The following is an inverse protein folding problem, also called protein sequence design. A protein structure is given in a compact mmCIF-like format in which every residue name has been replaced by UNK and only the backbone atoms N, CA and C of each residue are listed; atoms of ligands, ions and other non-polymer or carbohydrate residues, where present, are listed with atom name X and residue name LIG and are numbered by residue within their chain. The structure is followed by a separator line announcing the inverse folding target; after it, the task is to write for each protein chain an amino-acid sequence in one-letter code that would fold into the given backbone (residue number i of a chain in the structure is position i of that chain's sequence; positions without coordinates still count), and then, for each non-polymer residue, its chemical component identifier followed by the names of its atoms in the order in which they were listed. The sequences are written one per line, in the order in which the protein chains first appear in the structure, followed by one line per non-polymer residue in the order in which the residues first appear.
data_IF_444284950146
#
_entry.id   IF_444284950146
#
_cell.length_a   1.000
_cell.length_b   1.000
_cell.length_c   1.000
_cell.angle_alpha   90.00
_cell.angle_beta   90.00
_cell.angle_gamma   90.00
#
_symmetry.space_group_name_H-M   'P 1'
#
loop_
_entity.id
_entity.type
_entity.pdbx_description
1 polymer ?
#
# COMPACT_ATOMS: atom_id res chain seq x y z
N UNK A 1 7.77 -4.31 10.39
CA UNK A 1 7.36 -2.80 10.21
C UNK A 1 7.76 -2.32 10.74
N UNK A 2 9.25 -1.49 9.79
CA UNK A 2 9.78 -0.34 10.60
C UNK A 2 8.92 0.48 10.47
N UNK A 3 8.86 1.73 11.31
CA UNK A 3 8.17 2.78 11.47
C UNK A 3 8.96 3.55 10.42
N UNK A 4 8.27 4.74 9.22
CA UNK A 4 8.70 5.13 8.60
C UNK A 4 9.50 6.55 9.60
N UNK A 5 10.40 7.08 9.03
CA UNK A 5 10.74 7.84 10.04
C UNK A 5 9.64 9.09 10.30
N UNK A 6 9.94 9.85 11.34
CA UNK A 6 9.24 10.79 11.02
C UNK A 6 8.81 12.62 10.39
N UNK A 7 10.51 12.51 9.82
CA UNK A 7 10.55 13.19 8.34
C UNK A 7 10.00 12.29 6.85
N UNK A 8 9.82 11.16 6.98
CA UNK A 8 9.53 10.28 5.77
C UNK A 8 7.75 10.84 5.85
N UNK A 9 6.78 10.82 7.18
CA UNK A 9 6.16 10.60 6.71
C UNK A 9 5.23 12.59 6.90
N UNK A 10 6.47 13.62 7.39
CA UNK A 10 6.02 15.23 6.90
C UNK A 10 6.56 15.30 5.38
N UNK A 11 7.17 14.76 4.49
CA UNK A 11 7.65 14.87 3.28
C UNK A 11 6.36 14.55 2.47
N UNK A 12 5.63 13.38 3.04
CA UNK A 12 4.47 12.77 1.76
C UNK A 12 3.34 13.71 1.90
N UNK A 13 3.38 14.29 3.24
CA UNK A 13 2.35 15.15 3.89
C UNK A 13 2.24 16.30 2.54
N UNK A 14 3.42 16.84 2.62
CA UNK A 14 3.67 17.82 1.75
C UNK A 14 3.54 17.91 0.44
N UNK A 15 3.87 16.60 -0.34
CA UNK A 15 3.64 15.95 -1.03
C UNK A 15 2.08 16.32 -1.70
N UNK A 16 0.99 15.62 -0.64
CA UNK A 16 0.06 15.33 -0.70
C UNK A 16 -0.82 16.76 -1.01
N UNK A 17 -0.10 18.02 -0.03
CA UNK A 17 -0.46 19.03 -0.51
C UNK A 17 -0.66 19.75 -1.67
N UNK A 18 0.53 19.17 -2.35
CA UNK A 18 0.93 20.10 -3.31
C UNK A 18 -0.01 19.63 -4.66
N UNK A 19 0.09 18.38 -4.50
CA UNK A 19 -0.99 17.39 -5.01
C UNK A 19 -2.62 17.81 -5.33
N UNK A 20 -3.11 18.17 -3.76
CA UNK A 20 -4.25 18.92 -3.69
C UNK A 20 -4.50 20.25 -4.42
N UNK A 21 -3.46 20.85 -4.62
CA UNK A 21 -3.14 21.77 -5.39
C UNK A 21 -3.39 21.35 -7.42
N UNK A 22 -2.48 20.65 -7.41
CA UNK A 22 -2.48 19.99 -8.96
C UNK A 22 -4.21 19.39 -9.57
N UNK A 23 -4.54 18.42 -8.60
CA UNK A 23 -6.00 18.04 -8.64
C UNK A 23 -6.89 19.07 -7.86
N UNK A 24 -7.48 19.42 -8.34
CA UNK A 24 -8.51 20.58 -7.57
C UNK A 24 -9.86 19.58 -7.84
N UNK A 25 -10.01 18.63 -8.29
CA UNK A 25 -11.42 17.99 -8.36
C UNK A 25 -11.16 16.70 -7.15
N UNK A 26 -9.93 16.38 -6.57
CA UNK A 26 -9.70 15.29 -5.70
C UNK A 26 -9.51 16.26 -4.47
N UNK A 27 -9.51 17.37 -4.33
CA UNK A 27 -9.01 17.81 -2.99
C UNK A 27 -9.07 17.78 -2.05
N UNK A 28 -10.55 17.55 -1.73
CA UNK A 28 -11.09 17.21 -0.71
C UNK A 28 -10.44 15.77 -0.03
N UNK A 29 -10.35 15.37 -0.65
CA UNK A 29 -9.54 13.83 -0.38
C UNK A 29 -8.52 13.62 -0.14
N UNK A 30 -7.32 14.47 -0.79
CA UNK A 30 -6.37 15.01 -0.74
C UNK A 30 -5.73 15.12 0.77
N UNK A 31 -6.77 16.03 0.93
CA UNK A 31 -6.34 17.06 1.92
C UNK A 31 -6.32 16.20 3.45
N UNK A 32 -7.19 15.07 3.13
CA UNK A 32 -7.64 14.21 4.55
C UNK A 32 -6.65 13.54 4.60
N UNK A 33 -6.15 12.87 3.18
CA UNK A 33 -4.88 11.86 3.95
C UNK A 33 -3.79 12.83 4.06
N UNK A 34 -3.61 13.87 3.63
CA UNK A 34 -2.51 14.95 4.30
C UNK A 34 -2.67 15.31 5.71
N UNK A 35 -4.00 15.56 6.34
CA UNK A 35 -3.82 15.54 7.16
C UNK A 35 -3.88 14.44 8.48
N UNK A 36 -3.34 12.97 7.71
CA UNK A 36 -3.35 12.07 8.22
C UNK A 36 -2.17 11.97 8.24
N UNK A 37 -1.34 12.29 7.55
CA UNK A 37 0.13 12.24 7.04
C UNK A 37 0.75 13.14 8.56
N UNK A 38 0.01 14.64 8.73
CA UNK A 38 0.39 15.34 9.72
C UNK A 38 -0.07 15.05 11.17
N UNK A 39 -1.04 14.21 11.45
CA UNK A 39 -1.44 13.44 12.66
C UNK A 39 -0.07 12.74 12.95
N UNK A 40 0.09 11.90 12.41
CA UNK A 40 1.57 11.01 12.20
C UNK A 40 2.37 11.63 12.36
N UNK A 41 2.94 12.94 11.89
CA UNK A 41 3.69 13.36 12.10
C UNK A 41 3.98 14.11 13.29
N UNK A 42 3.00 14.17 14.59
CA UNK A 42 2.60 14.58 15.43
C UNK A 42 2.01 16.68 15.48
N UNK A 43 2.22 16.90 14.05
CA UNK A 43 1.83 18.06 14.09
C UNK A 43 -0.09 18.41 13.77
N UNK A 44 -0.74 18.37 14.82
CA UNK A 44 -1.62 18.44 14.98
C UNK A 44 -2.44 19.76 15.01
N UNK A 45 -2.19 21.04 15.08
CA UNK A 45 -2.76 21.99 14.49
C UNK A 45 -2.40 22.23 12.75
N UNK A 46 -1.16 21.50 12.45
CA UNK A 46 -1.90 21.12 10.73
C UNK A 46 -2.84 20.88 10.32
N UNK A 47 -2.71 19.66 10.72
CA UNK A 47 -4.36 18.70 10.41
C UNK A 47 -5.26 19.28 10.44
N UNK A 48 -5.55 20.04 11.45
CA UNK A 48 -6.93 20.43 11.97
C UNK A 48 -7.30 21.89 10.88
N UNK A 49 -6.17 22.75 10.36
CA UNK A 49 -5.89 23.41 9.18
C UNK A 49 -6.34 23.07 7.80
N UNK A 50 -5.96 21.56 7.50
CA UNK A 50 -5.93 21.26 6.58
C UNK A 50 -7.88 20.41 6.76
N UNK A 51 -8.15 20.27 7.74
CA UNK A 51 -9.68 19.68 7.74
C UNK A 51 -10.48 20.60 8.00
N UNK A 52 -10.42 22.00 8.08
CA UNK A 52 -11.01 23.01 7.97
C UNK A 52 -11.16 23.47 6.72
N UNK A 53 -10.45 23.16 5.65
CA UNK A 53 -10.08 23.80 4.58
C UNK A 53 -11.29 22.69 3.98
N UNK A 54 -11.08 21.07 4.47
CA UNK A 54 -11.89 19.95 3.73
C UNK A 54 -13.72 20.22 3.94
N UNK A 55 -13.66 21.17 5.30
CA UNK A 55 -15.24 21.48 5.88
C UNK A 55 -15.82 22.99 4.63
N UNK A 56 -15.00 23.64 4.35
CA UNK A 56 -14.98 24.95 3.41
C UNK A 56 -15.43 23.95 2.22
N UNK A 57 -14.37 23.17 1.69
CA UNK A 57 -15.29 22.88 0.23
C UNK A 57 -16.81 22.24 0.44
N UNK A 58 -16.76 21.15 1.45
CA UNK A 58 -18.55 20.82 1.69
C UNK A 58 -18.24 19.27 0.78
N UNK A 59 -19.09 18.70 0.70
CA UNK A 59 -19.23 17.68 -0.67
C UNK A 59 -19.41 16.59 0.97
N UNK A 60 -19.11 15.21 -0.25
CA UNK A 60 -19.02 13.79 0.41
C UNK A 60 -17.85 13.83 1.98
N UNK A 61 -16.88 14.38 1.46
CA UNK A 61 -15.27 14.80 2.35
C UNK A 61 -15.88 15.11 3.70
N UNK A 62 -16.42 16.13 3.72
CA UNK A 62 -16.87 16.76 4.83
C UNK A 62 -17.30 15.84 6.53
N UNK A 63 -18.04 15.03 6.25
CA UNK A 63 -18.13 14.34 6.61
C UNK A 63 -16.76 13.64 7.86
N UNK A 64 -16.14 12.83 7.16
CA UNK A 64 -14.73 12.36 7.41
C UNK A 64 -14.07 13.50 8.31
N UNK A 65 -14.45 14.87 7.58
CA UNK A 65 -13.30 15.78 8.05
C UNK A 65 -14.12 15.80 9.29
N UNK A 66 -15.27 16.25 10.09
CA UNK A 66 -16.15 16.47 11.20
C UNK A 66 -15.83 15.22 11.75
N UNK A 67 -15.72 14.02 11.81
CA UNK A 67 -15.10 12.79 12.55
C UNK A 67 -13.99 12.91 13.01
N UNK A 68 -13.25 13.49 12.08
CA UNK A 68 -11.47 13.25 12.60
C UNK A 68 -10.97 14.34 13.70
N UNK A 69 -11.92 15.63 13.38
CA UNK A 69 -11.73 16.98 14.09
C UNK A 69 -12.43 16.07 15.57
N UNK A 70 -13.88 15.58 15.47
CA UNK A 70 -14.13 14.90 16.40
C UNK A 70 -13.15 13.95 17.56
N UNK A 71 -13.15 13.33 16.63
CA UNK A 71 -11.59 12.57 17.21
C UNK A 71 -10.80 12.80 18.26
N UNK A 72 -9.88 14.11 16.96
CA UNK A 72 -9.09 15.05 17.65
C UNK A 72 -9.35 16.19 19.03
N UNK A 73 -10.51 16.35 19.13
CA UNK A 73 -10.81 17.04 20.13
C UNK A 73 -11.26 16.09 21.41
N UNK A 74 -11.75 15.22 21.15
CA UNK A 74 -11.74 13.99 22.37
C UNK A 74 -10.68 13.32 23.14
N UNK A 75 -9.24 13.22 21.99
CA UNK A 75 -8.30 12.94 22.35
C UNK A 75 -7.51 14.29 23.06
N UNK A 76 -7.72 15.27 22.99
CA UNK A 76 -7.61 16.91 23.46
C UNK A 76 -7.72 16.84 24.84
N UNK A 77 -8.99 16.18 25.49
CA UNK A 77 -9.67 16.21 26.31
C UNK A 77 -11.07 17.51 26.25
N UNK A 78 -11.04 18.17 24.81
CA UNK A 78 -12.31 19.10 24.33
C UNK A 78 -13.33 18.63 24.38
N UNK A 79 -14.09 17.73 25.06
CA UNK A 79 -15.13 17.13 24.65
C UNK A 79 -16.43 17.85 24.13
N UNK A 80 -16.44 19.10 24.29
CA UNK A 80 -17.86 19.29 24.25
C UNK A 80 -17.60 20.81 22.25
N UNK A 81 -16.37 20.47 22.38
CA UNK A 81 -16.20 21.01 20.30
C UNK A 81 -16.06 19.57 19.85
N UNK A 82 -15.96 18.19 20.79
CA UNK A 82 -15.93 17.11 19.58
C UNK A 82 -17.28 16.64 19.63
N UNK A 83 -18.28 16.90 20.62
CA UNK A 83 -19.99 16.38 20.54
C UNK A 83 -20.28 17.55 19.42
N UNK A 84 -20.18 18.48 19.35
CA UNK A 84 -20.14 20.04 18.46
C UNK A 84 -19.93 19.28 16.93
N UNK A 85 -19.16 18.62 16.73
CA UNK A 85 -18.78 18.73 15.38
C UNK A 85 -19.13 16.95 15.19
N UNK A 86 -19.81 15.92 15.98
CA UNK A 86 -20.36 14.95 15.63
C UNK A 86 -22.35 15.18 15.48
N UNK A 87 -23.11 16.09 16.91
CA UNK A 87 -23.87 16.56 16.17
C UNK A 87 -24.31 17.42 14.74
N UNK A 88 -23.00 18.29 14.57
CA UNK A 88 -23.25 18.58 12.60
C UNK A 88 -23.44 17.56 12.01
N UNK A 89 -22.85 16.73 12.20
CA UNK A 89 -23.19 15.46 11.13
C UNK A 89 -24.52 14.87 10.92
N UNK A 90 -25.05 15.13 12.36
CA UNK A 90 -26.67 14.83 12.05
C UNK A 90 -27.32 15.30 11.05
N UNK A 91 -27.17 16.44 10.85
CA UNK A 91 -27.76 17.76 10.07
C UNK A 91 -26.90 17.49 8.38
N UNK A 92 -26.02 16.66 8.35
CA UNK A 92 -25.57 16.48 7.16
C UNK A 92 -26.16 14.79 6.35
N UNK A 93 -27.70 14.89 6.08
CA UNK A 93 -28.09 13.98 5.22
C UNK A 93 -26.91 13.10 4.38
N UNK A 94 -25.90 13.10 3.70
CA UNK A 94 -24.66 12.66 3.13
C UNK A 94 -23.77 12.08 4.09
N UNK A 95 -23.88 12.03 5.08
CA UNK A 95 -23.37 11.10 6.08
C UNK A 95 -23.41 9.88 5.86
N UNK A 96 -22.59 8.92 4.49
CA UNK A 96 -22.94 8.03 4.09
C UNK A 96 -22.51 6.88 5.00
N UNK A 97 -22.82 5.63 4.86
CA UNK A 97 -23.00 4.23 5.49
C UNK A 97 -21.53 4.48 6.33
N UNK A 98 -20.45 4.87 5.52
CA UNK A 98 -18.85 4.69 6.57
C UNK A 98 -18.50 5.66 7.28
N UNK A 99 -19.46 6.64 7.36
CA UNK A 99 -18.99 8.33 8.49
C UNK A 99 -19.72 7.48 9.80
N UNK A 100 -21.00 7.21 9.77
CA UNK A 100 -22.08 6.59 10.67
C UNK A 100 -21.09 5.41 11.54
N UNK A 101 -20.28 4.75 10.99
CA UNK A 101 -20.20 3.42 11.21
C UNK A 101 -18.48 3.96 12.16
N UNK A 102 -17.56 4.70 10.99
CA UNK A 102 -16.48 5.59 12.35
C UNK A 102 -16.73 6.29 13.73
N UNK A 103 -17.94 6.60 13.35
CA UNK A 103 -18.46 7.83 14.52
C UNK A 103 -19.11 6.82 15.96
N UNK A 104 -19.59 5.75 15.11
CA UNK A 104 -20.56 4.72 16.16
C UNK A 104 -18.90 4.36 17.05
N UNK A 105 -18.05 3.45 16.00
CA UNK A 105 -16.90 3.23 16.67
C UNK A 105 -16.33 3.89 17.60
N UNK A 106 -15.74 5.42 17.47
CA UNK A 106 -15.70 5.96 18.51
C UNK A 106 -16.22 6.17 19.32
N UNK A 107 -17.14 6.44 19.38
CA UNK A 107 -18.18 6.72 20.67
C UNK A 107 -18.09 5.54 21.80
N UNK A 108 -18.13 3.85 21.40
CA UNK A 108 -18.06 2.45 21.76
C UNK A 108 -16.77 2.76 21.60
N UNK A 109 -15.62 2.93 21.97
CA UNK A 109 -14.36 2.76 22.76
C UNK A 109 -14.40 3.98 23.56
N UNK A 110 -15.08 4.99 23.88
CA UNK A 110 -15.41 5.55 24.76
C UNK A 110 -16.41 4.93 25.87
N UNK A 111 -16.88 4.48 25.94
CA UNK A 111 -17.82 3.52 26.76
C UNK A 111 -19.30 4.60 26.71
N UNK A 112 -19.19 5.32 25.61
CA UNK A 112 -20.97 6.03 25.16
C UNK A 112 -21.80 5.06 24.71
N UNK A 113 -21.95 4.20 24.86
CA UNK A 113 -22.94 2.87 24.24
C UNK A 113 -24.27 3.21 23.72
N UNK A 114 -24.59 3.86 24.75
CA UNK A 114 -26.30 4.59 24.28
C UNK A 114 -26.13 5.76 23.28
N UNK A 115 -24.86 6.52 22.98
CA UNK A 115 -24.73 7.39 21.37
C UNK A 115 -24.06 6.46 20.19
N UNK A 116 -23.18 5.28 20.79
CA UNK A 116 -22.64 4.53 19.88
C UNK A 116 -23.69 3.74 18.92
N UNK A 117 -24.87 2.81 19.85
CA UNK A 117 -25.79 2.29 19.52
C UNK A 117 -26.48 2.66 18.28
N UNK A 118 -26.92 4.32 18.63
CA UNK A 118 -27.87 5.15 17.78
C UNK A 118 -26.85 5.19 16.23
N UNK A 119 -26.02 5.72 16.31
CA UNK A 119 -25.11 5.23 15.33
C UNK A 119 -24.85 4.26 14.35
N UNK A 120 -24.90 3.13 15.39
CA UNK A 120 -24.68 1.83 14.58
C UNK A 120 -25.82 1.49 13.72
N UNK A 121 -27.20 1.87 14.57
CA UNK A 121 -28.39 1.86 13.95
C UNK A 121 -29.04 2.44 12.76
N UNK A 122 -28.10 3.99 12.63
CA UNK A 122 -28.12 4.70 11.54
C UNK A 122 -27.07 3.86 10.27
N UNK A 123 -26.31 3.26 10.78
CA UNK A 123 -25.22 3.11 9.66
C UNK A 123 -25.80 1.90 9.04
N UNK A 124 -26.27 0.83 9.88
CA UNK A 124 -27.26 -0.50 9.10
C UNK A 124 -28.54 -0.01 8.52
N UNK A 125 -29.32 1.06 8.93
CA UNK A 125 -30.59 1.60 8.20
C UNK A 125 -29.96 2.10 6.98
N UNK A 126 -28.68 2.62 6.60
CA UNK A 126 -28.64 2.82 5.45
C UNK A 126 -27.73 2.05 4.34
N UNK A 127 -28.24 0.36 5.07
CA UNK A 127 -27.60 -1.05 4.20
C UNK A 127 -29.13 -1.47 3.75
N UNK A 128 -29.13 -1.77 2.11
CA UNK A 128 -30.55 -2.43 1.58
C UNK A 128 -30.44 -3.69 2.36
N UNK A 129 -32.12 -3.68 2.01
CA UNK A 129 -32.67 -5.41 2.54
C UNK A 129 -31.78 -6.63 2.18
N UNK A 130 -31.82 -6.71 0.94
CA UNK A 130 -30.29 -7.84 0.09
C UNK A 130 -29.39 -8.30 0.67
N UNK A 131 -28.70 -6.68 1.03
CA UNK A 131 -27.50 -7.23 1.39
C UNK A 131 -27.47 -7.62 3.14
N UNK A 132 -28.52 -7.15 4.06
CA UNK A 132 -28.47 -7.91 5.35
C UNK A 132 -29.05 -9.02 5.09
N UNK A 133 -30.26 -9.66 4.21
CA UNK A 133 -30.51 -10.96 4.16
C UNK A 133 -29.26 -11.40 3.56
N UNK A 134 -28.34 -11.26 2.82
CA UNK A 134 -27.31 -11.77 2.72
C UNK A 134 -26.15 -12.29 4.03
N UNK A 135 -25.65 -11.62 4.57
CA UNK A 135 -25.02 -11.55 5.97
C UNK A 135 -25.98 -12.68 7.09
N UNK A 136 -27.26 -12.65 6.89
CA UNK A 136 -27.52 -14.01 7.55
C UNK A 136 -27.64 -14.97 7.35
N UNK A 137 -27.11 -15.18 5.89
CA UNK A 137 -26.90 -16.43 4.97
C UNK A 137 -25.51 -17.05 5.72
N UNK A 138 -25.66 -18.13 5.79
CA UNK A 138 -24.57 -19.09 6.11
C UNK A 138 -23.74 -19.80 5.40
N UNK A 139 -22.75 -20.18 5.51
CA UNK A 139 -21.62 -20.37 4.16
C UNK A 139 -21.46 -19.22 3.25
N UNK A 140 -21.96 -17.96 3.47
CA UNK A 140 -21.36 -16.73 2.62
C UNK A 140 -19.85 -16.25 3.04
N UNK A 141 -19.26 -15.97 1.81
CA UNK A 141 -17.71 -14.81 2.19
C UNK A 141 -18.50 -13.81 3.17
N UNK A 142 -17.33 -13.44 3.89
CA UNK A 142 -17.77 -12.55 5.40
C UNK A 142 -17.62 -11.39 4.50
N UNK A 143 -18.83 -10.54 4.58
CA UNK A 143 -18.87 -9.05 4.22
C UNK A 143 -18.45 -7.83 4.97
N UNK A 144 -18.08 -6.86 5.00
CA UNK A 144 -17.31 -5.90 5.21
C UNK A 144 -18.88 -5.10 5.76
N UNK A 145 -19.98 -4.83 5.24
CA UNK A 145 -21.17 -4.56 5.86
C UNK A 145 -21.95 -5.12 7.52
N UNK A 146 -21.01 -6.30 7.37
CA UNK A 146 -21.05 -7.03 8.53
C UNK A 146 -20.98 -6.48 10.05
N UNK A 147 -19.71 -5.49 9.68
CA UNK A 147 -18.80 -4.93 11.07
C UNK A 147 -19.85 -3.86 11.89
N UNK A 148 -20.73 -3.50 11.12
CA UNK A 148 -21.99 -2.41 12.28
C UNK A 148 -22.04 -2.72 12.69
N UNK A 149 -22.83 -4.70 12.59
CA UNK A 149 -23.83 -5.29 13.97
C UNK A 149 -23.55 -6.12 14.93
N UNK A 150 -21.35 -6.17 14.33
CA UNK A 150 -20.81 -6.35 15.54
C UNK A 150 -20.69 -5.17 16.50
N UNK A 151 -20.18 -3.98 16.25
CA UNK A 151 -20.69 -2.90 17.18
C UNK A 151 -21.74 -2.29 17.99
N UNK A 152 -23.05 -2.72 17.08
CA UNK A 152 -24.31 -2.65 17.79
C UNK A 152 -24.47 -4.34 18.43
N UNK A 153 -24.21 -4.99 18.80
CA UNK A 153 -24.31 -6.51 19.80
C UNK A 153 -23.72 -6.13 20.86
N UNK A 154 -22.19 -5.79 20.80
CA UNK A 154 -21.66 -5.36 21.74
C UNK A 154 -22.05 -4.20 22.81
N UNK A 155 -22.60 -3.16 21.76
CA UNK A 155 -23.22 -1.97 22.66
C UNK A 155 -24.08 -2.18 23.40
N UNK A 156 -25.74 -3.40 22.58
CA UNK A 156 -26.92 -3.70 23.61
C UNK A 156 -26.49 -4.35 24.85
N UNK A 157 -25.48 -5.50 24.02
CA UNK A 157 -24.48 -6.33 25.63
C UNK A 157 -24.37 -5.55 26.60
N UNK A 158 -23.45 -4.24 26.64
CA UNK A 158 -23.13 -3.41 27.34
C UNK A 158 -24.90 -2.94 28.13
N UNK A 159 -25.17 -2.05 26.88
CA UNK A 159 -26.92 -1.37 28.13
C UNK A 159 -27.51 -2.33 27.96
N UNK A 160 -27.43 -3.93 28.36
CA UNK A 160 -28.48 -5.19 29.13
C UNK A 160 -29.68 -4.99 28.79
N UNK A 161 -29.51 -4.39 27.03
CA UNK A 161 -30.32 -4.71 26.16
C UNK A 161 -30.56 -6.32 25.82
N UNK A 162 -31.97 -6.62 25.44
CA UNK A 162 -32.11 -8.21 25.15
C UNK A 162 -31.96 -8.36 23.35
N UNK A 163 -30.99 -9.97 23.62
CA UNK A 163 -30.68 -9.87 21.74
C UNK A 163 -31.84 -9.67 20.99
N UNK A 164 -31.89 -9.18 19.37
CA UNK A 164 -32.60 -9.13 18.71
C UNK A 164 -32.27 -10.22 17.66
N UNK A 165 -32.65 -9.67 16.40
CA UNK A 165 -32.50 -10.20 14.95
C UNK A 165 -31.51 -9.99 13.84
N UNK A 166 -31.24 -8.63 14.10
CA UNK A 166 -29.70 -7.89 13.75
C UNK A 166 -28.42 -8.57 14.64
N UNK A 167 -28.98 -8.90 16.30
CA UNK A 167 -27.78 -9.62 16.87
C UNK A 167 -27.35 -10.99 16.53
N UNK A 168 -28.47 -11.68 15.84
CA UNK A 168 -28.76 -12.91 15.35
C UNK A 168 -27.75 -12.82 13.95
N UNK A 169 -28.13 -12.30 13.28
CA UNK A 169 -27.47 -11.98 11.95
C UNK A 169 -26.16 -11.50 12.44
N UNK A 170 -25.47 -11.07 13.16
CA UNK A 170 -24.15 -10.72 13.90
C UNK A 170 -23.61 -11.58 14.09
N UNK A 171 -24.13 -12.99 14.87
CA UNK A 171 -23.76 -14.22 15.05
C UNK A 171 -23.15 -14.73 14.08
N UNK A 172 -24.50 -14.96 13.03
CA UNK A 172 -24.07 -16.19 11.77
C UNK A 172 -23.10 -15.21 10.80
N UNK A 173 -22.66 -13.82 10.87
CA UNK A 173 -21.77 -13.29 10.41
C UNK A 173 -20.41 -13.97 10.79
N UNK A 174 -20.81 -13.84 12.20
CA UNK A 174 -19.34 -14.20 12.53
C UNK A 174 -18.88 -15.65 12.30
N UNK A 175 -19.57 -16.51 12.51
CA UNK A 175 -19.78 -18.13 12.40
C UNK A 175 -19.16 -17.95 11.00
N UNK A 176 -19.41 -16.91 9.83
CA UNK A 176 -19.20 -17.24 8.38
C UNK A 176 -17.73 -16.55 8.62
N UNK A 177 -17.31 -15.44 9.19
CA UNK A 177 -15.94 -15.18 9.12
C UNK A 177 -14.99 -16.00 9.53
N UNK A 178 -15.04 -16.91 10.82
CA UNK A 178 -14.31 -17.79 11.28
C UNK A 178 -14.28 -19.25 10.12
N UNK A 179 -15.11 -19.38 9.95
CA UNK A 179 -15.29 -20.82 8.96
C UNK A 179 -14.24 -20.19 7.71
N UNK A 180 -14.23 -19.36 7.23
CA UNK A 180 -13.88 -18.26 6.23
C UNK A 180 -12.06 -18.52 6.01
N UNK A 181 -11.75 -17.89 7.57
CA UNK A 181 -10.39 -17.71 7.94
C UNK A 181 -10.39 -19.45 8.14
N UNK A 182 -10.68 -20.38 9.05
CA UNK A 182 -10.64 -21.99 8.81
C UNK A 182 -10.46 -22.38 7.49
N UNK A 183 -10.84 -22.06 6.42
CA UNK A 183 -10.80 -22.77 5.07
C UNK A 183 -9.60 -22.40 4.75
N UNK A 184 -9.51 -20.38 4.36
CA UNK A 184 -7.88 -20.09 4.46
C UNK A 184 -7.30 -20.93 4.46
N UNK A 185 -6.77 -20.69 6.10
CA UNK A 185 -5.47 -21.83 6.92
C UNK A 185 -5.80 -22.96 6.35
N UNK A 186 -6.63 -23.21 5.82
CA UNK A 186 -6.65 -25.32 5.38
C UNK A 186 -6.01 -25.28 3.92
N UNK A 187 -6.67 -24.33 3.23
CA UNK A 187 -5.56 -23.87 1.60
C UNK A 187 -4.72 -23.33 2.20
N UNK A 188 -3.84 -22.86 2.80
CA UNK A 188 -2.64 -22.38 3.02
C UNK A 188 -1.88 -23.90 3.80
N UNK A 189 -2.27 -24.59 4.47
CA UNK A 189 -1.90 -25.69 4.77
C UNK A 189 -1.56 -27.12 3.86
N UNK A 190 -2.28 -27.09 3.19
CA UNK A 190 -2.33 -27.97 2.02
C UNK A 190 -1.47 -27.38 0.87
N UNK A 191 -1.62 -26.40 0.67
CA UNK A 191 -0.05 -25.59 0.00
C UNK A 191 1.37 -26.14 0.97
N UNK A 192 1.88 -26.61 0.56
CA UNK A 192 3.31 -27.27 1.99
C UNK A 192 3.81 -25.55 2.13
N UNK A 193 4.22 -25.34 3.59
CA UNK A 193 4.86 -24.14 3.58
C UNK A 193 6.03 -23.99 2.96
N UNK A 194 5.56 -23.29 1.60
CA UNK A 194 6.91 -22.48 0.74
C UNK A 194 7.48 -22.10 1.74
N UNK A 195 9.20 -22.10 2.44
CA UNK A 195 9.69 -21.41 3.55
C UNK A 195 9.42 -19.81 2.17
N UNK A 196 9.01 -18.89 2.99
CA UNK A 196 9.24 -17.54 2.02
C UNK A 196 10.69 -17.36 1.65
N UNK A 197 11.00 -17.62 0.36
CA UNK A 197 11.76 -17.27 -0.29
C UNK A 197 12.45 -16.04 0.04
N UNK A 198 13.53 -15.44 0.38
CA UNK A 198 13.79 -13.86 0.21
C UNK A 198 13.26 -14.00 -0.86
N UNK A 199 12.47 -12.19 -1.42
CA UNK A 199 12.31 -12.50 -2.88
C UNK A 199 13.95 -12.11 -3.57
N UNK A 200 14.22 -12.55 -4.22
CA UNK A 200 15.23 -12.95 -5.26
C UNK A 200 15.38 -11.96 -6.41
N UNK A 201 15.55 -10.46 -6.34
CA UNK A 201 15.55 -9.64 -7.56
C UNK A 201 16.60 -10.34 -8.43
N UNK A 202 16.06 -10.78 -9.32
CA UNK A 202 16.86 -10.99 -10.19
C UNK A 202 17.07 -10.34 -11.76
N UNK A 203 18.06 -9.81 -11.90
CA UNK A 203 17.86 -8.74 -13.53
C UNK A 203 18.77 -8.91 -14.13
N UNK A 204 18.56 -9.19 -15.75
CA UNK A 204 19.62 -9.19 -16.64
C UNK A 204 20.39 -7.95 -16.75
N UNK A 205 21.23 -8.21 -17.09
CA UNK A 205 22.23 -6.75 -17.07
C UNK A 205 23.38 -7.49 -18.33
N UNK A 206 23.61 -6.20 -19.56
CA UNK A 206 24.45 -6.38 -20.42
C UNK A 206 25.67 -5.45 -20.00
N UNK A 207 26.39 -6.16 -19.64
CA UNK A 207 27.92 -5.06 -18.95
C UNK A 207 28.40 -4.25 -20.50
N UNK A 208 29.27 -2.93 -20.37
CA UNK A 208 29.04 -1.97 -20.85
C UNK A 208 29.59 -2.68 -22.37
N UNK A 209 30.53 -3.52 -22.46
CA UNK A 209 31.33 -3.99 -23.77
C UNK A 209 30.14 -4.87 -24.83
N UNK A 210 29.55 -5.43 -23.68
CA UNK A 210 28.49 -6.42 -24.28
C UNK A 210 27.37 -5.81 -24.90
N UNK A 211 27.05 -5.06 -23.84
CA UNK A 211 25.88 -3.85 -24.22
C UNK A 211 26.31 -2.61 -25.98
N UNK A 212 27.46 -2.64 -25.52
CA UNK A 212 27.96 -1.97 -27.27
C UNK A 212 28.21 -2.87 -28.01
N UNK A 213 28.54 -4.58 -28.24
CA UNK A 213 28.24 -5.14 -29.01
C UNK A 213 26.97 -5.74 -29.46
N UNK A 214 25.49 -5.78 -28.74
CA UNK A 214 24.48 -5.92 -28.44
C UNK A 214 23.78 -4.87 -29.66
N UNK A 215 24.06 -3.48 -29.07
CA UNK A 215 23.59 -2.73 -30.17
C UNK A 215 23.95 -1.75 -31.40
N UNK A 216 25.21 -2.80 -31.42
CA UNK A 216 25.71 -3.02 -32.63
C UNK A 216 24.97 -4.24 -33.91
N UNK A 217 24.36 -4.86 -32.87
CA UNK A 217 24.14 -6.33 -33.39
C UNK A 217 22.40 -6.28 -33.60
N UNK A 218 21.61 -5.77 -32.79
CA UNK A 218 20.12 -5.30 -32.46
C UNK A 218 20.10 -3.80 -32.46
N UNK A 219 20.21 -2.78 -33.12
CA UNK A 219 20.14 -1.58 -32.32
C UNK A 219 18.35 -1.05 -32.41
N UNK A 220 17.39 -1.97 -32.85
CA UNK A 220 16.17 -1.75 -32.83
C UNK A 220 15.78 -1.96 -30.93
N UNK A 221 17.21 -2.77 -30.40
CA UNK A 221 16.27 -3.18 -29.14
C UNK A 221 17.51 -2.84 -28.06
N UNK A 222 18.76 -2.62 -28.43
CA UNK A 222 19.88 -2.37 -27.86
C UNK A 222 20.70 -0.81 -27.97
N UNK A 223 20.39 0.04 -27.04
CA UNK A 223 20.99 1.26 -27.15
C UNK A 223 22.97 1.42 -26.91
N UNK A 224 23.56 2.24 -27.85
CA UNK A 224 24.98 1.48 -28.32
C UNK A 224 25.68 3.29 -26.65
N UNK A 225 24.82 4.29 -26.60
CA UNK A 225 25.30 5.04 -25.09
C UNK A 225 24.75 5.14 -24.29
N UNK A 226 25.51 4.83 -23.41
CA UNK A 226 24.69 4.28 -22.13
C UNK A 226 25.53 4.47 -20.95
N UNK A 227 26.32 5.60 -20.79
CA UNK A 227 27.50 6.06 -20.00
C UNK A 227 26.90 6.57 -18.75
N UNK A 228 25.45 6.74 -19.01
CA UNK A 228 24.86 7.39 -17.15
C UNK A 228 23.58 6.52 -16.86
N UNK A 229 23.00 5.44 -17.67
CA UNK A 229 22.55 4.25 -17.81
C UNK A 229 22.52 3.24 -16.59
N UNK A 230 23.38 2.87 -16.47
CA UNK A 230 24.08 2.10 -15.13
C UNK A 230 24.37 2.75 -13.92
N UNK A 231 24.59 4.37 -13.72
CA UNK A 231 24.70 4.90 -12.41
C UNK A 231 22.73 4.81 -11.83
N UNK A 232 21.82 5.02 -12.81
CA UNK A 232 20.33 5.23 -13.06
C UNK A 232 19.97 4.01 -12.27
N UNK A 233 20.53 2.65 -12.83
CA UNK A 233 20.05 1.46 -12.93
C UNK A 233 20.80 1.04 -11.17
N UNK A 234 21.91 1.70 -11.07
CA UNK A 234 22.27 1.44 -9.38
C UNK A 234 21.24 2.10 -8.34
N UNK A 235 20.87 3.33 -8.79
CA UNK A 235 20.14 3.92 -8.08
C UNK A 235 18.63 3.24 -7.44
N UNK A 236 18.26 2.82 -8.92
CA UNK A 236 17.20 2.01 -9.10
C UNK A 236 17.27 0.68 -8.19
N UNK A 237 17.90 0.16 -8.02
CA UNK A 237 18.31 -1.43 -7.31
C UNK A 237 18.71 -0.92 -5.93
N UNK A 238 19.08 -0.07 -5.21
CA UNK A 238 19.14 0.99 -3.89
C UNK A 238 18.04 0.79 -3.34
N UNK A 239 17.27 1.66 -4.65
CA UNK A 239 15.66 1.86 -3.91
C UNK A 239 15.04 1.03 -3.91
N UNK A 240 14.48 -0.30 -4.52
CA UNK A 240 13.61 -1.34 -4.67
C UNK A 240 14.43 -2.44 -3.67
N UNK A 241 15.84 -2.14 -3.25
CA UNK A 241 16.34 -3.13 -2.03
C UNK A 241 15.66 -2.11 -0.27
N UNK A 242 15.79 -0.97 -0.35
CA UNK A 242 15.60 -0.48 0.47
C UNK A 242 13.62 -0.75 0.92
N UNK A 243 13.08 -0.52 -0.19
CA UNK A 243 11.59 -0.85 -0.16
C UNK A 243 11.42 -2.37 -0.16
N UNK A 244 11.78 -3.12 -0.43
CA UNK A 244 11.57 -4.75 -0.61
C UNK A 244 12.72 -5.59 1.56
N UNK A 245 13.29 -4.48 1.53
CA UNK A 245 14.35 -4.74 2.53
C UNK A 245 15.29 -6.22 2.12
N UNK A 246 15.44 -5.93 0.77
CA UNK A 246 16.50 -6.91 0.20
C UNK A 246 18.22 -6.42 0.65
N UNK A 247 18.63 -7.68 1.19
CA UNK A 247 19.70 -7.59 1.80
C UNK A 247 20.55 -7.83 0.45
N UNK A 248 20.70 -7.99 -0.43
CA UNK A 248 21.20 -8.80 -2.01
C UNK A 248 20.16 -8.95 -3.20
N UNK A 249 20.91 -8.79 -4.57
CA UNK A 249 20.17 -8.88 -5.73
C UNK A 249 21.12 -9.83 -6.62
N UNK A 250 20.84 -10.78 -7.18
CA UNK A 250 21.29 -11.71 -8.22
C UNK A 250 21.14 -10.77 -9.43
N UNK A 251 22.17 -10.15 -9.97
CA UNK A 251 22.80 -9.74 -11.86
C UNK A 251 23.21 -11.16 -12.31
N UNK A 252 22.20 -11.21 -13.70
CA UNK A 252 22.38 -11.98 -14.41
C UNK A 252 22.99 -11.50 -15.56
N UNK A 253 24.31 -11.93 -15.97
CA UNK A 253 25.36 -11.07 -17.21
C UNK A 253 24.94 -12.17 -18.55
N UNK A 254 24.14 -11.17 -19.17
CA UNK A 254 23.61 -11.17 -20.49
C UNK A 254 25.21 -11.40 -21.47
N UNK A 255 25.63 -11.93 -22.59
CA UNK A 255 26.50 -11.75 -23.99
C UNK A 255 25.47 -11.85 -25.18
N UNK A 256 26.14 -11.38 -26.40
CA UNK A 256 25.92 -11.62 -27.51
C UNK A 256 26.31 -12.47 -28.00
N UNK A 257 26.98 -13.44 -27.58
CA UNK A 257 27.24 -15.06 -28.36
C UNK A 257 26.15 -15.56 -27.76
N UNK A 258 26.25 -15.82 -26.08
CA UNK A 258 25.10 -16.46 -25.65
C UNK A 258 23.79 -16.19 -26.02
N UNK A 259 23.37 -14.85 -26.29
CA UNK A 259 21.76 -14.86 -26.98
C UNK A 259 21.78 -14.80 -28.50
N UNK A 260 23.04 -14.65 -29.24
CA UNK A 260 23.16 -14.87 -30.40
C UNK A 260 22.77 -16.53 -30.54
N UNK A 261 23.43 -17.56 -29.83
CA UNK A 261 22.96 -18.80 -29.80
C UNK A 261 21.88 -19.29 -29.30
N UNK A 262 20.97 -18.73 -28.04
CA UNK A 262 19.47 -18.69 -27.61
C UNK A 262 18.64 -18.47 -29.27
N UNK A 263 18.46 -17.64 -29.57
CA UNK A 263 17.71 -17.20 -30.91
C UNK A 263 18.02 -17.38 -31.99
N UNK A 264 19.07 -18.25 -32.73
CA UNK A 264 19.35 -19.10 -33.46
C UNK A 264 18.91 -20.38 -33.13
N UNK A 265 19.01 -20.84 -31.82
CA UNK A 265 18.10 -22.34 -31.39
C UNK A 265 16.26 -22.23 -31.20
N UNK A 266 16.30 -21.03 -30.93
CA UNK A 266 14.54 -21.09 -30.49
C UNK A 266 13.69 -20.45 -31.83
N UNK A 267 14.60 -19.21 -32.87
CA UNK A 267 14.00 -18.75 -33.78
C UNK A 267 13.14 -17.20 -33.53
N UNK A 268 13.10 -16.99 -32.26
CA UNK A 268 12.45 -15.83 -31.89
C UNK A 268 12.90 -14.18 -32.01
N UNK A 269 11.78 -13.47 -31.58
CA UNK A 269 12.38 -12.18 -31.73
C UNK A 269 13.12 -11.51 -31.06
N UNK A 270 14.98 -10.91 -30.95
CA UNK A 270 15.48 -10.44 -29.88
C UNK A 270 14.59 -8.91 -29.29
N UNK A 271 13.74 -8.74 -30.01
CA UNK A 271 12.85 -7.24 -29.70
C UNK A 271 11.80 -7.80 -28.28
N UNK A 272 11.51 -9.13 -28.64
CA UNK A 272 10.50 -9.43 -27.22
C UNK A 272 11.15 -9.68 -26.26
N UNK A 273 10.11 -8.73 -25.17
CA UNK A 273 9.95 -9.24 -23.72
C UNK A 273 10.61 -10.35 -23.38
N UNK A 274 9.87 -11.28 -23.34
CA UNK A 274 9.52 -12.48 -22.82
C UNK A 274 11.18 -13.60 -23.49
N UNK A 275 11.78 -13.01 -24.50
CA UNK A 275 12.24 -13.78 -25.40
C UNK A 275 13.81 -13.63 -24.17
N UNK A 276 13.85 -11.95 -24.18
CA UNK A 276 15.23 -11.73 -23.09
C UNK A 276 14.95 -12.29 -21.93
N UNK A 277 13.66 -12.46 -21.02
CA UNK A 277 13.37 -12.98 -20.11
C UNK A 277 13.55 -14.67 -20.23
N UNK A 278 13.18 -14.99 -21.13
CA UNK A 278 13.71 -16.61 -20.88
C UNK A 278 15.27 -16.96 -21.22
N UNK A 279 15.92 -16.41 -22.07
CA UNK A 279 17.24 -15.93 -22.42
C UNK A 279 18.21 -15.75 -20.59
N UNK A 280 17.58 -14.81 -20.03
CA UNK A 280 18.16 -14.55 -18.66
C UNK A 280 17.65 -16.22 -17.75
N UNK A 281 16.88 -16.50 -18.16
CA UNK A 281 16.85 -17.80 -17.13
C UNK A 281 17.62 -19.00 -17.71
N UNK A 282 18.31 -18.80 -19.63
CA UNK A 282 19.06 -19.62 -19.46
C UNK A 282 20.46 -19.57 -18.89
N UNK A 283 21.13 -18.31 -19.02
CA UNK A 283 22.44 -17.27 -18.70
C UNK A 283 22.26 -17.30 -16.93
N UNK A 284 21.67 -17.87 -16.08
CA UNK A 284 21.07 -18.07 -15.04
C UNK A 284 21.67 -19.25 -14.78
N UNK A 285 21.04 -20.12 -15.56
CA UNK A 285 21.07 -21.86 -15.14
C UNK A 285 22.79 -22.18 -15.90
N UNK A 286 23.11 -21.40 -16.62
CA UNK A 286 25.04 -21.35 -17.38
C UNK A 286 25.50 -21.02 -16.47
N UNK A 287 25.27 -20.06 -14.92
CA UNK A 287 26.02 -19.69 -13.79
C UNK A 287 26.59 -18.07 -14.60
N UNK A 288 26.13 -17.43 -15.10
CA UNK A 288 26.19 -16.07 -15.64
C UNK A 288 25.83 -15.20 -14.73
N UNK A 289 26.12 -15.17 -13.13
CA UNK A 289 25.35 -14.77 -12.36
C UNK A 289 26.65 -13.36 -11.29
N UNK A 290 26.26 -12.98 -10.90
CA UNK A 290 27.04 -11.66 -10.00
C UNK A 290 25.96 -11.02 -9.24
N UNK A 291 26.46 -11.37 -7.46
CA UNK A 291 25.72 -10.81 -6.22
C UNK A 291 26.10 -9.31 -6.14
N UNK A 292 24.70 -8.65 -6.58
CA UNK A 292 25.16 -6.73 -6.35
C UNK A 292 24.32 -6.86 -4.71
N UNK A 293 25.05 -5.50 -4.04
CA UNK A 293 26.06 -4.47 -4.51
C UNK A 293 27.50 -5.75 -4.22
N UNK A 294 28.33 -5.47 -5.19
CA UNK A 294 29.41 -6.19 -5.04
C UNK A 294 30.30 -5.49 -4.08
N UNK A 295 31.58 -6.16 -3.33
CA UNK A 295 32.36 -5.78 -2.36
C UNK A 295 32.82 -3.94 -2.92
N UNK A 296 33.05 -3.38 -1.95
CA UNK A 296 33.54 -1.86 -2.20
C UNK A 296 34.88 -2.68 -3.22
N UNK A 297 35.79 -2.68 -3.11
CA UNK A 297 37.12 -3.24 -3.68
C UNK A 297 36.40 -4.05 -4.92
N UNK A 298 35.75 -4.68 -5.15
CA UNK A 298 35.97 -5.66 -6.40
C UNK A 298 35.76 -4.45 -7.43
N UNK A 299 35.93 -5.19 -8.67
CA UNK A 299 34.93 -4.61 -10.04
C UNK A 299 33.72 -4.67 -9.82
N UNK A 300 33.84 -3.62 -10.55
CA UNK A 300 32.32 -3.09 -10.89
C UNK A 300 30.97 -3.82 -11.64
N UNK A 301 29.69 -3.87 -11.66
CA UNK A 301 29.36 -4.79 -12.08
C UNK A 301 28.71 -4.54 -13.26
N UNK A 302 28.88 -3.09 -13.36
CA UNK A 302 28.41 -2.60 -14.74
C UNK A 302 29.99 -2.92 -15.70
N UNK A 303 31.12 -3.57 -15.57
CA UNK A 303 31.99 -4.56 -16.22
C UNK A 303 33.27 -3.47 -16.64
N UNK A 304 33.16 -2.09 -16.05
CA UNK A 304 34.01 -1.23 -16.01
C UNK A 304 35.39 -1.55 -15.80
N UNK A 305 35.75 -2.16 -14.60
CA UNK A 305 37.09 -3.02 -14.23
C UNK A 305 37.70 -2.01 -13.17
N UNK A 306 36.68 -0.72 -13.23
CA UNK A 306 36.80 -0.34 -12.36
C UNK A 306 36.77 -0.25 -10.31
N UNK A 307 37.21 -0.08 -9.73
CA UNK A 307 36.85 -0.38 -8.25
C UNK A 307 35.31 -0.01 -8.42
N UNK A 308 34.53 -0.85 -7.54
CA UNK A 308 33.07 -0.41 -7.69
C UNK A 308 32.94 0.86 -6.67
N UNK A 309 33.41 1.09 -5.42
CA UNK A 309 33.48 2.15 -4.55
C UNK A 309 33.30 3.58 -5.72
N UNK A 310 34.23 3.86 -6.80
CA UNK A 310 34.87 4.42 -7.70
C UNK A 310 34.23 4.35 -9.35
N UNK A 311 33.06 3.82 -9.29
CA UNK A 311 32.20 3.63 -10.36
C UNK A 311 30.72 3.95 -10.10
N UNK A 312 30.41 2.92 -10.60
CA UNK A 312 28.59 2.86 -9.92
C UNK A 312 28.48 2.89 -8.60
N UNK A 313 29.03 2.07 -7.57
CA UNK A 313 29.03 2.38 -6.33
C UNK A 313 29.57 3.81 -5.54
N UNK A 314 30.01 4.55 -6.46
CA UNK A 314 30.20 5.76 -5.84
C UNK A 314 29.06 6.41 -5.52
N UNK A 315 28.98 7.09 -4.16
CA UNK A 315 27.80 8.59 -4.16
C UNK A 315 27.93 9.41 -4.48
N UNK A 316 26.50 9.68 -5.27
CA UNK A 316 26.58 11.15 -6.20
C UNK A 316 27.02 12.00 -6.00
N UNK A 317 28.08 12.55 -6.27
CA UNK A 317 28.76 13.74 -5.97
C UNK A 317 27.72 14.87 -6.49
N UNK A 318 27.08 15.79 -5.33
CA UNK A 318 25.67 16.86 -5.68
C UNK A 318 26.54 17.34 -6.92
N UNK A 319 26.62 17.63 -7.82
CA UNK A 319 26.60 18.78 -8.38
C UNK A 319 24.99 18.93 -8.96
#
# INVERSE_FOLDING_TARGET
MTAKSAEDVRARAHELEQDAVRYPEERGEILLEAAEQWKRAGEVDHAITLLGEVLALGGKDAGFARFSLAKICFKQGADADGWAHLQALEEIEASGWGVAELVAELLEQRGEYGEALRWFDRAISAVDAERLAEIDRRGTVPSLTAFPLFGRQRCRAKLGLPADDLDRAADVADDNRREFVDRLERVAATQAPTPARPRVIEMLVWQRDEQQLAARRWPEVFVADITDQYADIEQRLREECREHNAAKVTLISGSVDGFTGYLERTGDDPAEESVRLAYAGQARDSGRTMTWPPGRNQPCWCGSARKYKKCCGAPATAQ
#
